data_IF_880526009096
#
_entry.id   IF_880526009096
#
_cell.length_a   1.000
_cell.length_b   1.000
_cell.length_c   1.000
_cell.angle_alpha   90.00
_cell.angle_beta   90.00
_cell.angle_gamma   90.00
#
_symmetry.space_group_name_H-M   'P 1'
#
loop_
_entity.id
_entity.type
_entity.pdbx_description
1 polymer ?
#
# COMPACT_ATOMS: atom_id res chain seq x y z
N UNK A 1 2.72 -12.74 2.26
CA UNK A 1 3.14 -11.61 3.16
C UNK A 1 2.19 -11.05 4.53
N UNK A 2 2.28 -11.07 5.39
CA UNK A 2 1.61 -10.46 6.99
C UNK A 2 1.84 -9.33 7.25
N UNK A 3 0.61 -8.86 7.19
CA UNK A 3 0.76 -7.30 7.82
C UNK A 3 0.33 -7.25 9.11
N UNK A 4 1.63 -6.32 10.06
CA UNK A 4 1.85 -6.39 11.03
C UNK A 4 0.53 -5.39 12.05
N UNK A 5 0.19 -4.22 11.18
CA UNK A 5 -0.72 -3.43 11.20
C UNK A 5 -1.45 -2.78 10.16
N UNK A 6 -3.33 -2.76 10.14
CA UNK A 6 -3.57 -1.45 9.31
C UNK A 6 -4.11 -0.41 10.22
N UNK A 7 -3.75 -0.24 11.59
CA UNK A 7 -4.11 1.06 12.19
C UNK A 7 -4.22 2.16 11.85
N UNK A 8 -2.68 2.44 11.25
CA UNK A 8 -2.17 4.16 10.80
C UNK A 8 -2.94 4.49 9.42
N UNK A 9 -3.12 3.43 8.50
CA UNK A 9 -3.88 3.57 7.21
C UNK A 9 -5.17 4.01 7.62
N UNK A 10 -6.40 3.47 8.84
CA UNK A 10 -7.60 3.36 9.26
C UNK A 10 -7.76 4.65 9.81
N UNK A 11 -6.70 5.48 10.80
CA UNK A 11 -6.77 6.33 11.31
C UNK A 11 -6.49 7.78 10.41
N UNK A 12 -5.71 7.56 9.10
CA UNK A 12 -5.23 8.76 8.36
C UNK A 12 -6.52 8.66 7.56
N UNK A 13 -7.35 7.44 7.25
CA UNK A 13 -8.58 7.98 6.23
C UNK A 13 -9.93 8.42 7.26
N UNK A 14 -9.98 8.88 8.52
CA UNK A 14 -10.55 9.39 9.32
C UNK A 14 -10.65 10.46 9.15
N UNK A 15 -9.59 11.16 8.63
CA UNK A 15 -9.35 12.35 8.56
C UNK A 15 -9.33 12.72 6.92
N UNK A 16 -9.01 11.62 5.96
CA UNK A 16 -9.28 11.76 4.67
C UNK A 16 -9.78 10.76 3.90
N UNK A 17 -10.92 11.05 3.86
CA UNK A 17 -12.11 9.83 3.11
C UNK A 17 -11.69 9.80 2.27
N UNK A 18 -11.61 10.04 1.57
CA UNK A 18 -11.11 10.44 0.10
C UNK A 18 -10.08 8.86 -0.44
N UNK A 19 -9.28 8.77 0.80
CA UNK A 19 -7.83 7.65 0.33
C UNK A 19 -8.53 6.51 0.74
N UNK A 20 -9.82 6.26 2.02
CA UNK A 20 -10.14 5.34 2.42
C UNK A 20 -10.84 3.78 1.71
N UNK A 21 -10.75 4.10 0.04
CA UNK A 21 -10.84 2.96 -0.68
C UNK A 21 -10.12 2.81 -1.34
N UNK A 22 -8.83 3.03 -1.49
CA UNK A 22 -7.98 2.96 -1.65
C UNK A 22 -6.95 2.57 -0.85
N UNK A 23 -6.77 2.77 0.29
CA UNK A 23 -6.12 2.38 1.12
C UNK A 23 -6.71 0.77 1.78
N UNK A 24 -8.36 0.74 1.50
CA UNK A 24 -8.49 -0.68 2.10
C UNK A 24 -8.39 -1.71 1.02
N UNK A 25 -8.15 -1.49 -0.36
CA UNK A 25 -7.67 -2.09 -1.47
C UNK A 25 -6.68 -2.23 -1.52
N UNK A 26 -5.12 -1.79 -1.07
CA UNK A 26 -4.16 -1.47 -0.66
C UNK A 26 -3.96 -2.87 0.24
N UNK A 27 -4.66 -2.94 1.45
CA UNK A 27 -4.66 -3.98 2.85
C UNK A 27 -5.15 -5.22 2.12
N UNK A 28 -6.24 -5.37 1.25
CA UNK A 28 -7.11 -6.59 0.85
C UNK A 28 -5.78 -7.28 0.04
N UNK A 29 -5.22 -6.60 -1.37
CA UNK A 29 -4.14 -6.99 -1.96
C UNK A 29 -2.87 -7.35 -1.24
N UNK A 30 -2.59 -6.76 -0.44
CA UNK A 30 -1.09 -6.68 -0.26
C UNK A 30 -1.43 -8.06 1.39
N UNK A 31 -2.58 -8.47 1.38
CA UNK A 31 -2.79 -9.48 2.27
C UNK A 31 -2.86 -10.85 1.63
N UNK A 32 -2.85 -10.64 0.79
CA UNK A 32 -3.19 -12.43 -0.28
C UNK A 32 -1.76 -12.50 -1.07
N UNK A 33 -1.11 -11.12 -0.91
CA UNK A 33 0.13 -11.45 -2.06
C UNK A 33 1.56 -12.13 -1.35
N UNK A 34 2.30 -12.54 -2.38
CA UNK A 34 3.43 -13.14 -1.67
C UNK A 34 4.50 -12.40 -2.65
N UNK A 35 5.11 -11.14 -2.68
CA UNK A 35 5.75 -10.75 -2.99
C UNK A 35 7.45 -11.01 -2.55
N UNK A 36 8.13 -11.11 -3.50
CA UNK A 36 9.53 -11.49 -2.88
C UNK A 36 10.26 -10.38 -3.29
N UNK A 37 10.20 -9.52 -4.07
CA UNK A 37 10.97 -8.62 -5.04
C UNK A 37 10.24 -7.32 -5.26
N UNK A 38 10.89 -6.18 -5.23
CA UNK A 38 10.47 -4.76 -6.20
C UNK A 38 9.19 -4.99 -7.23
N UNK A 39 10.03 -6.01 -8.15
CA UNK A 39 9.43 -6.02 -9.62
C UNK A 39 7.88 -6.72 -10.09
N UNK A 40 8.00 -7.63 -8.37
CA UNK A 40 6.65 -8.43 -8.26
C UNK A 40 5.64 -7.67 -7.75
N UNK A 41 6.37 -6.55 -6.92
CA UNK A 41 5.18 -5.06 -5.91
C UNK A 41 4.79 -4.69 -7.30
N UNK A 42 5.80 -4.14 -8.25
CA UNK A 42 5.49 -3.06 -9.16
C UNK A 42 4.26 -3.13 -10.82
N UNK A 43 4.32 -5.38 -10.67
CA UNK A 43 3.42 -5.94 -11.68
C UNK A 43 1.78 -5.22 -11.14
N UNK A 44 2.02 -4.90 -9.59
CA UNK A 44 0.64 -4.82 -9.12
C UNK A 44 -0.10 -3.29 -9.21
N UNK A 45 1.65 -2.20 -8.41
CA UNK A 45 1.17 -0.85 -7.90
C UNK A 45 2.61 -0.79 -8.91
N UNK A 46 2.78 -0.10 -9.95
CA UNK A 46 3.66 0.26 -11.22
C UNK A 46 4.60 1.44 -10.70
N UNK A 47 3.93 1.92 -9.68
CA UNK A 47 4.27 3.42 -9.36
C UNK A 47 4.90 3.19 -7.87
N UNK A 48 5.43 1.90 -7.36
CA UNK A 48 6.30 1.61 -5.82
C UNK A 48 7.32 1.89 -6.24
N UNK A 49 8.10 2.33 -5.07
CA UNK A 49 9.17 2.52 -5.06
C UNK A 49 9.73 2.02 -3.98
N UNK A 50 11.45 1.53 -4.32
CA UNK A 50 12.65 1.54 -3.60
C UNK A 50 13.28 2.48 -2.71
N UNK A 51 13.51 2.76 -1.05
CA UNK A 51 13.73 3.59 -0.57
C UNK A 51 14.28 3.04 0.60
N UNK A 52 15.77 3.23 0.38
CA UNK A 52 16.33 2.04 1.37
C UNK A 52 15.91 1.01 1.58
N UNK A 53 15.43 0.33 2.62
CA UNK A 53 15.03 -1.07 3.10
C UNK A 53 13.84 -1.10 2.94
N UNK A 54 12.82 0.31 2.43
CA UNK A 54 11.63 0.27 2.27
C UNK A 54 11.24 -0.02 1.10
N UNK A 55 9.72 -0.08 1.34
CA UNK A 55 8.78 0.16 -0.39
C UNK A 55 7.77 1.53 -0.19
N UNK A 56 8.22 1.86 -1.25
CA UNK A 56 6.91 3.19 -0.63
C UNK A 56 6.06 2.90 -2.09
N UNK A 57 4.68 3.51 -1.85
CA UNK A 57 3.14 3.14 -2.40
C UNK A 57 2.73 4.47 -3.09
N UNK A 58 2.35 4.67 -3.63
CA UNK A 58 2.22 6.04 -4.56
C UNK A 58 0.66 5.58 -3.79
N UNK A 59 -0.39 6.48 -3.33
CA UNK A 59 -1.44 6.12 -2.55
C UNK A 59 -2.15 7.22 -3.55
N UNK A 60 -3.87 6.83 -4.13
CA UNK A 60 -4.46 8.08 -4.67
C UNK A 60 -3.65 8.73 -6.07
N UNK A 61 -2.86 8.53 -6.58
CA UNK A 61 -2.01 8.87 -7.73
C UNK A 61 -1.12 10.34 -7.71
N UNK A 62 -1.25 10.65 -6.09
CA UNK A 62 -0.35 11.84 -5.65
C UNK A 62 -0.90 13.22 -6.17
N UNK A 63 -2.37 13.00 -5.97
CA UNK A 63 -3.65 14.17 -6.01
C UNK A 63 -4.71 13.67 -4.24
#
# INVERSE_FOLDING_TARGET
>A
MHIISYRRMREYSESHADCREVLDNWFKIATKAKWSNLVEVQSVFPKAEAVGNFTVFNIKGNN
#
